data_IF_396999546602
#
_entry.id   IF_396999546602
#
_cell.length_a   1.000
_cell.length_b   1.000
_cell.length_c   1.000
_cell.angle_alpha   90.00
_cell.angle_beta   90.00
_cell.angle_gamma   90.00
#
_symmetry.space_group_name_H-M   'P 1'
#
loop_
_entity.id
_entity.type
_entity.pdbx_description
1 polymer ?
#
# COMPACT_ATOMS: atom_id res chain seq x y z
N UNK A 1 0.52 5.85 16.28
CA UNK A 1 -0.80 5.77 14.95
C UNK A 1 -1.55 4.35 15.26
N UNK A 2 -2.42 4.41 14.27
CA UNK A 2 -3.52 3.43 14.61
C UNK A 2 -3.42 2.52 12.78
N UNK A 3 -3.48 1.27 13.19
CA UNK A 3 -2.73 0.62 12.09
C UNK A 3 -4.26 -0.08 10.78
N UNK A 4 -5.21 -0.05 11.67
CA UNK A 4 -6.40 -0.69 11.54
C UNK A 4 -6.65 -0.42 9.40
N UNK A 5 -6.65 0.75 8.90
CA UNK A 5 -6.86 1.13 8.30
C UNK A 5 -5.82 0.34 7.12
N UNK A 6 -4.51 0.24 7.49
CA UNK A 6 -3.46 -0.59 6.77
C UNK A 6 -3.72 -2.35 6.64
N UNK A 7 -4.20 -2.48 7.73
CA UNK A 7 -4.74 -4.07 7.86
C UNK A 7 -6.05 -3.92 6.79
N UNK A 8 -6.63 -3.31 7.10
CA UNK A 8 -8.20 -3.45 6.34
C UNK A 8 -7.63 -3.20 4.68
N UNK A 9 -6.84 -2.43 4.44
CA UNK A 9 -6.63 -2.17 2.99
C UNK A 9 -5.50 -3.68 1.95
N UNK A 10 -4.93 -4.37 3.32
CA UNK A 10 -4.26 -5.34 3.14
C UNK A 10 -5.12 -6.56 2.55
N UNK A 11 -5.86 -6.72 3.68
CA UNK A 11 -6.82 -7.79 3.81
C UNK A 11 -7.98 -7.70 2.59
N UNK A 12 -8.57 -6.90 2.32
CA UNK A 12 -8.99 -6.10 1.27
C UNK A 12 -8.87 -7.24 -0.01
N UNK A 13 -6.82 -6.32 -0.39
CA UNK A 13 -6.31 -6.77 -1.70
C UNK A 13 -5.81 -8.56 -1.41
N UNK A 14 -6.15 -9.21 -0.12
CA UNK A 14 -5.97 -10.61 -0.26
C UNK A 14 -7.14 -10.96 -0.66
N UNK A 15 -8.42 -10.84 -0.46
CA UNK A 15 -9.87 -11.17 -0.50
C UNK A 15 -10.07 -11.05 -1.87
N UNK A 16 -9.48 -9.67 -2.27
CA UNK A 16 -9.80 -9.15 -3.82
C UNK A 16 -9.08 -10.54 -4.43
N UNK A 17 -7.95 -10.74 -4.87
CA UNK A 17 -7.02 -11.81 -5.40
C UNK A 17 -7.76 -12.92 -5.10
N UNK A 18 -8.11 -13.23 -3.99
CA UNK A 18 -8.51 -14.95 -3.47
C UNK A 18 -9.93 -15.18 -4.48
N UNK A 19 -10.46 -14.09 -5.18
CA UNK A 19 -12.03 -13.88 -5.21
C UNK A 19 -12.03 -13.64 -7.20
N UNK A 20 -10.61 -13.20 -7.39
CA UNK A 20 -10.01 -12.89 -8.91
C UNK A 20 -10.04 -14.64 -9.61
N UNK A 21 -10.81 -14.84 -10.37
CA UNK A 21 -10.45 -16.01 -11.37
C UNK A 21 -9.43 -15.89 -12.27
N UNK A 22 -8.70 -17.28 -12.62
CA UNK A 22 -7.53 -17.22 -13.51
C UNK A 22 -7.36 -16.26 -14.74
N UNK A 23 -8.56 -15.89 -15.14
CA UNK A 23 -8.68 -15.34 -16.23
C UNK A 23 -8.99 -13.48 -16.33
N UNK A 24 -9.38 -13.35 -14.96
CA UNK A 24 -9.61 -11.86 -14.61
C UNK A 24 -8.29 -10.83 -13.94
N UNK A 25 -7.15 -10.93 -14.37
CA UNK A 25 -6.26 -10.51 -14.19
C UNK A 25 -6.12 -9.10 -15.58
N UNK A 26 -7.62 -8.72 -15.69
CA UNK A 26 -7.64 -7.34 -16.46
C UNK A 26 -7.54 -6.16 -15.95
N UNK A 27 -6.65 -5.34 -16.73
CA UNK A 27 -5.81 -3.92 -15.96
C UNK A 27 -7.09 -3.34 -14.85
N UNK A 28 -8.50 -3.62 -15.05
CA UNK A 28 -9.56 -3.25 -14.85
C UNK A 28 -9.62 -3.65 -13.09
N UNK A 29 -8.96 -4.80 -12.85
CA UNK A 29 -9.16 -5.22 -11.30
C UNK A 29 -7.86 -4.77 -10.55
N UNK A 30 -7.07 -4.48 -10.99
CA UNK A 30 -5.27 -4.16 -11.19
C UNK A 30 -6.06 -2.71 -10.13
N UNK A 31 -6.71 -1.98 -11.05
CA UNK A 31 -7.10 -0.64 -10.81
C UNK A 31 -8.07 -0.47 -9.52
N UNK A 32 -8.79 -1.56 -9.47
CA UNK A 32 -10.26 -1.53 -8.43
C UNK A 32 -9.25 -1.79 -6.80
N UNK A 33 -8.02 -2.96 -7.19
CA UNK A 33 -7.89 -2.71 -5.78
C UNK A 33 -7.14 -1.90 -5.20
N UNK A 34 -6.13 -0.95 -6.41
CA UNK A 34 -5.54 -0.03 -6.13
C UNK A 34 -6.52 1.48 -5.56
N UNK A 35 -7.59 1.38 -6.03
CA UNK A 35 -8.43 2.32 -5.65
C UNK A 35 -9.15 2.30 -4.41
N UNK A 36 -9.27 0.75 -3.61
CA UNK A 36 -9.20 0.28 -2.46
C UNK A 36 -8.95 0.67 -1.84
N UNK A 37 -7.23 0.51 -1.78
CA UNK A 37 -6.43 0.79 -0.84
C UNK A 37 -5.91 1.98 -0.87
N UNK A 38 -6.18 2.76 -1.65
CA UNK A 38 -6.16 4.21 -1.83
C UNK A 38 -7.33 4.63 -0.83
N UNK A 39 -8.74 4.38 -0.66
CA UNK A 39 -9.65 5.15 0.27
C UNK A 39 -9.32 4.92 1.60
N UNK A 40 -8.88 3.44 2.54
CA UNK A 40 -8.48 2.90 3.19
C UNK A 40 -7.11 4.22 3.91
N UNK A 41 -6.11 4.07 2.91
CA UNK A 41 -5.05 4.34 3.08
C UNK A 41 -5.55 5.79 3.46
N UNK A 42 -6.49 6.39 2.68
CA UNK A 42 -6.71 8.20 3.25
C UNK A 42 -7.48 8.27 4.38
N UNK A 43 -8.04 7.28 5.36
CA UNK A 43 -8.57 7.39 6.45
C UNK A 43 -7.26 7.63 7.70
N UNK A 44 -6.54 7.39 7.36
CA UNK A 44 -4.60 7.34 8.02
C UNK A 44 -4.68 9.02 8.77
N UNK A 45 -5.01 9.41 9.89
CA UNK A 45 -4.77 10.68 10.16
C UNK A 45 -3.53 11.74 9.58
N UNK A 46 -3.25 12.81 9.06
CA UNK A 46 -2.28 13.68 9.09
C UNK A 46 -1.14 13.02 9.82
N UNK A 47 -1.63 13.64 11.66
CA UNK A 47 -0.81 13.39 12.31
C UNK A 47 -0.13 12.21 12.36
N UNK A 48 -0.07 10.76 11.58
CA UNK A 48 0.06 9.42 11.57
C UNK A 48 0.89 9.47 10.55
N UNK A 49 1.02 10.13 9.18
CA UNK A 49 1.41 10.03 7.95
C UNK A 49 3.15 10.33 8.74
N UNK A 50 3.77 11.18 9.34
CA UNK A 50 5.44 10.75 9.38
C UNK A 50 5.88 9.56 9.85
N UNK A 51 5.38 8.91 11.00
CA UNK A 51 5.18 7.74 11.37
C UNK A 51 5.18 6.65 10.66
N UNK A 52 4.20 6.57 9.13
CA UNK A 52 4.06 5.44 8.27
C UNK A 52 5.39 6.18 7.48
N UNK A 53 5.56 7.13 7.17
CA UNK A 53 6.91 7.86 6.08
C UNK A 53 7.88 6.96 6.34
N UNK A 54 7.97 6.59 8.13
CA UNK A 54 9.38 6.20 8.69
C UNK A 54 9.17 4.99 8.36
N UNK A 55 8.11 4.27 8.33
CA UNK A 55 7.98 2.81 8.45
C UNK A 55 8.03 2.76 6.82
N UNK A 56 7.78 2.96 6.00
CA UNK A 56 7.46 2.72 4.62
C UNK A 56 8.99 2.64 3.96
N UNK A 57 9.81 3.94 4.45
CA UNK A 57 11.56 4.01 4.07
C UNK A 57 12.02 2.78 4.92
N UNK A 58 12.01 2.39 5.88
CA UNK A 58 13.02 1.69 6.93
C UNK A 58 12.55 -0.13 6.30
N UNK A 59 11.29 -0.25 5.96
CA UNK A 59 10.80 -1.62 5.43
C UNK A 59 11.49 -1.88 3.59
N UNK A 60 11.68 -0.54 2.86
CA UNK A 60 12.07 -0.09 1.69
C UNK A 60 13.69 -0.18 2.04
N UNK A 61 14.38 -0.02 2.85
CA UNK A 61 15.76 -0.52 3.25
C UNK A 61 15.96 -2.18 3.89
N UNK A 62 15.08 -2.87 4.79
CA UNK A 62 15.51 -3.51 4.88
C UNK A 62 15.53 -4.54 3.73
N UNK A 63 13.96 -4.46 2.53
CA UNK A 63 14.18 -5.87 1.67
C UNK A 63 14.79 -5.41 0.48
N UNK A 64 15.52 -4.04 -0.04
CA UNK A 64 15.80 -3.83 -0.98
C UNK A 64 16.88 -4.55 -1.99
N UNK A 65 17.75 -5.78 -1.37
CA UNK A 65 18.45 -6.46 -1.88
C UNK A 65 17.19 -7.93 -2.45
N UNK A 66 16.54 -8.23 -2.18
CA UNK A 66 15.90 -9.66 -2.46
C UNK A 66 14.64 -8.39 -3.46
N UNK A 67 14.05 -7.62 -3.15
CA UNK A 67 12.99 -7.28 -3.90
C UNK A 67 13.05 -5.45 -4.31
N UNK A 68 13.42 -4.92 -4.85
CA UNK A 68 14.00 -3.90 -5.62
C UNK A 68 13.05 -3.22 -6.11
N UNK A 69 11.74 -3.54 -6.62
CA UNK A 69 10.85 -3.34 -7.38
C UNK A 69 9.74 -2.86 -5.90
N UNK A 70 9.57 -3.39 -5.32
CA UNK A 70 8.88 -3.22 -3.88
C UNK A 70 9.56 -2.21 -3.09
N UNK A 71 11.10 -2.54 -3.04
CA UNK A 71 11.56 -1.05 -2.25
C UNK A 71 11.37 0.65 -3.06
N UNK A 72 11.32 0.01 -4.36
CA UNK A 72 10.96 1.28 -5.36
C UNK A 72 9.66 2.02 -5.20
N UNK A 73 8.48 0.90 -4.84
CA UNK A 73 7.71 1.48 -4.63
C UNK A 73 7.07 2.55 -3.58
N UNK A 74 7.74 1.23 -2.43
CA UNK A 74 7.48 1.56 -0.76
C UNK A 74 8.40 3.71 -0.50
N UNK A 75 9.32 3.67 -1.73
CA UNK A 75 9.91 5.15 -1.84
C UNK A 75 8.98 5.62 -2.23
N UNK A 76 8.20 5.46 -3.25
CA UNK A 76 7.54 6.48 -4.08
C UNK A 76 6.36 6.81 -3.22
N UNK A 77 5.69 5.95 -2.22
CA UNK A 77 4.61 6.31 -1.74
C UNK A 77 5.17 7.38 -0.32
N UNK A 78 5.92 6.71 0.03
CA UNK A 78 7.07 8.22 0.97
C UNK A 78 7.07 8.76 1.33
N UNK A 79 7.18 9.15 -0.38
CA UNK A 79 7.60 10.80 -1.10
C UNK A 79 6.21 11.23 -1.08
N UNK A 80 5.25 10.77 -1.84
CA UNK A 80 3.87 11.05 -1.89
C UNK A 80 2.77 11.64 -0.38
N UNK A 81 3.42 11.05 1.02
CA UNK A 81 2.82 11.57 1.83
C UNK A 81 3.42 12.60 2.49
N UNK A 82 4.38 12.70 1.51
CA UNK A 82 5.16 14.15 2.85
C UNK A 82 4.85 15.50 1.85
N UNK A 83 3.80 15.48 0.95
CA UNK A 83 3.65 16.55 -0.59
C UNK A 83 2.19 17.38 -0.05
N UNK A 84 2.01 17.37 1.03
CA UNK A 84 0.13 17.85 1.78
C UNK A 84 0.41 18.79 2.61
#
# INVERSE_FOLDING_TARGET
MNLDPIIVAMVSCVQMLDTAEADEVDPSFAVKVQQVMGEYLQEIPRSDEPELRAMLLRIAGNISAGEPDIARHLRRWAGNLSES
#
